data_IF_694053229654
#
_entry.id   IF_694053229654
#
_cell.length_a   1.000
_cell.length_b   1.000
_cell.length_c   1.000
_cell.angle_alpha   90.00
_cell.angle_beta   90.00
_cell.angle_gamma   90.00
#
_symmetry.space_group_name_H-M   'P 1'
#
loop_
_entity.id
_entity.type
_entity.pdbx_description
1 polymer ?
#
# COMPACT_ATOMS: atom_id res chain seq x y z
N UNK A 1 -0.87 54.19 -11.88
CA UNK A 1 -1.60 54.63 -10.73
C UNK A 1 -1.66 56.36 -10.60
N UNK A 2 -2.59 56.93 -10.76
CA UNK A 2 -3.17 58.49 -10.54
C UNK A 2 -4.54 58.06 -10.04
N UNK A 3 -4.94 58.64 -9.18
CA UNK A 3 -5.72 58.79 -8.59
C UNK A 3 -5.92 60.73 -8.27
N UNK A 4 -6.72 61.14 -9.47
CA UNK A 4 -6.69 62.69 -8.81
C UNK A 4 -8.07 63.00 -8.23
N UNK A 5 -7.77 62.97 -7.49
CA UNK A 5 -9.00 63.59 -6.19
C UNK A 5 -8.80 64.84 -5.96
N UNK A 6 -9.33 65.68 -6.96
CA UNK A 6 -9.74 67.54 -7.22
C UNK A 6 -10.94 67.71 -6.15
N UNK A 7 -10.73 67.69 -5.01
CA UNK A 7 -12.13 69.06 -4.28
C UNK A 7 -10.99 70.05 -3.82
N UNK A 8 -11.23 71.34 -4.11
CA UNK A 8 -10.56 71.78 -3.26
C UNK A 8 -10.57 72.15 -1.56
N UNK A 9 -9.86 71.34 -0.77
CA UNK A 9 -10.27 71.67 1.33
C UNK A 9 -9.83 72.66 1.75
N UNK A 10 -11.12 73.45 1.86
CA UNK A 10 -11.22 74.54 2.39
C UNK A 10 -11.45 74.50 4.05
N UNK A 11 -10.28 74.02 4.70
CA UNK A 11 -9.83 73.86 6.07
C UNK A 11 -10.90 74.66 7.01
N UNK A 12 -12.05 74.75 7.49
CA UNK A 12 -12.60 74.62 8.98
C UNK A 12 -14.25 74.45 9.00
N UNK A 13 -15.19 74.39 8.00
CA UNK A 13 -16.53 73.67 7.96
C UNK A 13 -16.04 72.77 7.11
N UNK A 14 -17.38 71.26 7.51
CA UNK A 14 -17.04 70.21 7.02
C UNK A 14 -17.80 70.40 5.73
N UNK A 15 -18.09 70.81 4.46
CA UNK A 15 -18.58 70.70 3.63
C UNK A 15 -17.59 71.16 2.11
N UNK A 16 -18.38 70.00 1.43
CA UNK A 16 -17.16 69.96 0.24
C UNK A 16 -17.97 70.67 -0.97
N UNK A 17 -16.99 71.19 -1.99
CA UNK A 17 -17.44 71.84 -3.05
C UNK A 17 -17.04 71.14 -4.29
N UNK A 18 -18.26 71.00 -5.17
CA UNK A 18 -17.59 70.59 -6.86
C UNK A 18 -17.02 71.62 -7.24
N UNK A 19 -15.59 71.43 -7.89
CA UNK A 19 -14.57 72.83 -8.54
C UNK A 19 -15.11 73.39 -9.63
N UNK A 20 -16.09 72.73 -10.22
CA UNK A 20 -16.85 72.82 -11.67
C UNK A 20 -17.69 73.59 -11.81
N UNK A 21 -19.04 73.59 -11.27
CA UNK A 21 -20.13 74.05 -10.46
C UNK A 21 -20.36 74.45 -9.26
N UNK A 22 -19.58 74.51 -8.38
CA UNK A 22 -19.56 75.01 -7.10
C UNK A 22 -20.42 74.58 -6.08
N UNK A 23 -21.03 73.48 -6.43
CA UNK A 23 -22.12 72.85 -5.56
C UNK A 23 -21.75 72.45 -4.37
N UNK A 24 -22.19 72.78 -3.08
CA UNK A 24 -21.47 72.25 -1.98
C UNK A 24 -22.54 71.20 -1.36
N UNK A 25 -21.60 69.83 -0.28
CA UNK A 25 -22.37 68.82 0.13
C UNK A 25 -21.82 68.67 1.42
N UNK A 26 -22.49 67.83 2.22
CA UNK A 26 -22.27 67.38 3.44
C UNK A 26 -23.44 65.96 3.53
N UNK A 27 -23.08 64.71 3.59
CA UNK A 27 -21.56 64.35 3.74
C UNK A 27 -20.76 63.90 2.40
N UNK A 28 -19.75 64.48 2.44
CA UNK A 28 -18.42 63.80 1.50
C UNK A 28 -19.05 62.76 0.36
N UNK A 29 -19.46 63.64 -0.83
CA UNK A 29 -19.83 62.49 -2.30
C UNK A 29 -18.61 61.53 -2.52
N UNK A 30 -19.42 60.33 -2.61
CA UNK A 30 -18.57 59.08 -2.96
C UNK A 30 -18.26 59.30 -4.62
N UNK A 31 -16.71 59.38 -5.56
CA UNK A 31 -16.63 59.88 -6.96
C UNK A 31 -16.23 58.04 -6.56
N UNK A 32 -16.94 57.74 -8.13
CA UNK A 32 -15.81 56.52 -8.72
C UNK A 32 -15.57 57.32 -10.15
N UNK A 33 -14.33 56.39 -10.63
CA UNK A 33 -13.75 56.75 -11.85
C UNK A 33 -14.95 56.18 -13.20
N UNK A 34 -14.49 57.34 -14.13
CA UNK A 34 -15.28 57.28 -15.16
C UNK A 34 -14.88 56.12 -16.58
N UNK A 35 -15.33 54.82 -16.26
CA UNK A 35 -15.26 53.99 -17.29
C UNK A 35 -15.25 54.40 -18.82
N UNK A 36 -16.22 54.80 -19.06
CA UNK A 36 -15.92 55.68 -20.38
C UNK A 36 -14.82 56.57 -20.94
N UNK A 37 -14.63 57.24 -19.98
CA UNK A 37 -13.26 57.93 -19.79
C UNK A 37 -12.15 57.41 -20.19
N UNK A 38 -12.27 56.35 -19.43
CA UNK A 38 -10.94 55.13 -19.49
C UNK A 38 -10.79 54.57 -20.98
N UNK A 39 -11.76 54.35 -20.95
CA UNK A 39 -12.25 53.26 -22.65
C UNK A 39 -11.62 54.20 -23.65
N UNK A 40 -12.03 55.55 -23.59
CA UNK A 40 -10.76 56.61 -24.86
C UNK A 40 -9.83 56.85 -25.29
N UNK A 41 -9.40 57.42 -24.03
CA UNK A 41 -7.62 57.17 -23.30
C UNK A 41 -6.93 56.11 -24.21
N UNK A 42 -7.29 54.42 -23.54
CA UNK A 42 -6.99 53.22 -23.96
C UNK A 42 -7.05 53.14 -25.58
N UNK A 43 -8.34 53.93 -26.16
CA UNK A 43 -8.28 53.82 -27.53
C UNK A 43 -7.99 54.31 -28.48
N UNK A 44 -7.23 56.31 -28.13
CA UNK A 44 -6.55 57.02 -28.20
C UNK A 44 -4.73 56.25 -28.29
N UNK A 45 -4.58 55.75 -27.07
CA UNK A 45 -3.46 55.01 -27.02
C UNK A 45 -2.87 54.25 -27.87
N UNK A 46 -4.22 53.49 -27.91
CA UNK A 46 -3.94 52.24 -29.19
C UNK A 46 -3.89 52.50 -30.48
N UNK A 47 -4.14 53.68 -30.80
CA UNK A 47 -4.41 53.97 -32.13
C UNK A 47 -2.94 55.20 -32.53
N UNK A 48 -2.19 55.87 -31.57
CA UNK A 48 -1.50 56.66 -31.45
C UNK A 48 0.05 55.40 -31.57
N UNK A 49 -0.46 54.02 -31.37
CA UNK A 49 0.96 53.07 -31.04
C UNK A 49 0.98 52.41 -31.95
N UNK A 50 -0.56 52.08 -32.93
CA UNK A 50 -0.44 51.53 -34.37
C UNK A 50 -0.15 52.27 -35.82
N UNK A 51 -0.30 53.79 -35.76
CA UNK A 51 0.15 54.51 -36.55
C UNK A 51 1.34 55.07 -36.90
N UNK A 52 2.51 54.73 -36.06
CA UNK A 52 4.38 55.17 -36.36
C UNK A 52 4.81 53.48 -36.64
N UNK A 53 4.41 52.47 -36.35
CA UNK A 53 4.87 50.86 -36.71
C UNK A 53 5.12 50.47 -38.19
N UNK A 54 4.81 51.91 -39.04
CA UNK A 54 4.75 51.07 -40.12
C UNK A 54 5.71 51.15 -41.40
N UNK A 55 7.27 51.22 -40.66
CA UNK A 55 8.13 51.36 -41.40
C UNK A 55 9.58 50.60 -40.62
N UNK A 56 9.91 49.48 -41.46
CA UNK A 56 10.84 49.13 -41.48
C UNK A 56 11.39 48.61 -39.88
N UNK A 57 10.99 47.77 -39.54
CA UNK A 57 12.09 46.97 -38.55
C UNK A 57 13.07 45.65 -39.44
N UNK A 58 14.41 46.02 -38.97
CA UNK A 58 15.40 45.13 -39.36
C UNK A 58 14.85 43.70 -38.79
N UNK A 59 15.15 42.43 -39.88
CA UNK A 59 15.52 41.31 -39.83
C UNK A 59 16.01 40.93 -38.00
N UNK A 60 15.72 40.21 -37.40
CA UNK A 60 16.36 39.66 -36.27
C UNK A 60 16.78 38.06 -36.63
N UNK A 61 17.54 37.83 -35.56
CA UNK A 61 18.25 36.45 -35.53
C UNK A 61 17.27 35.12 -35.97
N UNK A 62 16.22 35.74 -35.70
CA UNK A 62 15.17 34.32 -35.74
C UNK A 62 13.86 34.65 -36.83
N UNK A 63 13.74 36.05 -37.50
CA UNK A 63 13.71 36.20 -38.60
C UNK A 63 13.58 35.62 -39.77
N UNK A 64 12.83 35.72 -40.89
CA UNK A 64 13.69 35.34 -42.80
C UNK A 64 13.71 36.82 -43.01
N UNK A 65 15.06 36.90 -43.33
CA UNK A 65 15.45 38.10 -43.72
C UNK A 65 15.07 38.15 -45.60
N UNK A 66 14.74 39.42 -46.05
CA UNK A 66 13.81 39.64 -47.51
C UNK A 66 15.10 40.18 -48.38
N UNK A 67 15.00 38.87 -49.56
CA UNK A 67 16.09 38.85 -50.42
C UNK A 67 16.24 40.08 -51.33
N UNK A 68 15.52 40.96 -51.66
CA UNK A 68 15.78 42.31 -52.24
C UNK A 68 15.96 43.69 -51.78
N UNK A 69 16.74 43.62 -50.62
CA UNK A 69 16.54 44.42 -49.44
C UNK A 69 18.09 44.29 -50.15
N UNK A 70 18.80 45.52 -50.20
CA UNK A 70 20.15 46.02 -50.01
C UNK A 70 20.68 47.19 -49.17
N UNK A 71 21.81 46.34 -48.52
CA UNK A 71 22.16 46.70 -46.88
C UNK A 71 21.75 45.97 -45.70
N UNK A 72 21.09 47.03 -44.75
CA UNK A 72 20.39 46.21 -43.93
C UNK A 72 18.95 45.54 -44.05
N UNK A 73 18.92 44.56 -44.47
CA UNK A 73 17.44 43.08 -44.56
C UNK A 73 16.49 43.36 -43.80
N UNK A 74 15.47 43.66 -44.11
CA UNK A 74 14.37 44.15 -43.66
C UNK A 74 13.35 42.56 -43.19
N UNK A 75 12.59 42.29 -42.27
CA UNK A 75 12.13 40.75 -41.96
C UNK A 75 10.84 41.48 -42.96
N UNK A 76 11.18 39.90 -43.73
CA UNK A 76 10.51 39.17 -44.62
C UNK A 76 8.74 38.77 -44.27
N UNK A 77 8.00 39.13 -44.68
CA UNK A 77 6.82 39.49 -44.33
C UNK A 77 5.85 38.03 -44.96
N UNK A 78 6.06 37.53 -46.34
CA UNK A 78 5.52 36.56 -47.29
C UNK A 78 7.12 36.66 -48.19
N UNK A 79 6.21 35.13 -48.45
CA UNK A 79 7.01 34.09 -49.80
C UNK A 79 6.45 33.97 -50.54
N UNK A 80 6.87 34.44 -51.86
CA UNK A 80 6.76 33.71 -53.49
C UNK A 80 7.17 32.19 -53.43
N UNK A 81 6.10 31.77 -53.46
CA UNK A 81 6.49 29.98 -54.40
C UNK A 81 6.98 29.82 -55.81
N UNK A 82 6.00 31.29 -56.37
CA UNK A 82 6.37 31.08 -57.83
C UNK A 82 8.54 31.69 -58.25
N UNK A 83 8.37 32.88 -57.47
CA UNK A 83 9.78 33.59 -57.43
C UNK A 83 10.49 32.91 -56.64
N UNK A 84 10.27 32.29 -55.28
CA UNK A 84 11.12 31.16 -54.25
C UNK A 84 12.00 32.11 -54.09
N UNK A 85 11.39 33.02 -53.36
CA UNK A 85 12.19 34.29 -52.25
C UNK A 85 11.18 34.88 -51.63
N UNK A 86 11.57 35.84 -50.65
CA UNK A 86 11.07 36.56 -49.34
C UNK A 86 11.44 37.91 -49.39
N UNK A 87 9.79 38.38 -49.44
CA UNK A 87 9.73 39.79 -49.20
C UNK A 87 9.40 40.58 -48.13
N UNK A 88 9.48 41.81 -47.87
CA UNK A 88 9.11 42.45 -46.69
C UNK A 88 8.16 43.08 -47.31
N UNK A 89 7.17 43.82 -46.22
CA UNK A 89 6.61 45.06 -46.45
C UNK A 89 6.56 46.06 -48.33
N UNK A 90 7.73 46.02 -48.31
CA UNK A 90 8.05 47.03 -49.43
C UNK A 90 7.80 46.19 -50.54
N UNK A 91 8.62 45.85 -50.43
CA UNK A 91 9.11 44.09 -52.15
C UNK A 91 8.19 43.27 -52.24
N UNK A 92 6.97 42.83 -51.75
CA UNK A 92 5.72 42.32 -51.82
C UNK A 92 4.86 43.31 -52.63
N UNK A 93 5.05 44.58 -52.34
CA UNK A 93 3.88 45.28 -53.23
C UNK A 93 3.40 44.96 -54.67
N UNK A 94 4.86 45.05 -55.72
CA UNK A 94 4.62 45.04 -56.74
C UNK A 94 3.53 43.47 -56.79
N UNK A 95 3.83 42.35 -56.15
CA UNK A 95 3.01 41.49 -56.54
C UNK A 95 1.17 41.31 -56.18
N UNK A 96 0.86 42.69 -55.29
CA UNK A 96 -0.27 43.27 -55.47
C UNK A 96 -0.56 44.05 -56.61
N UNK A 97 -0.17 44.92 -56.70
CA UNK A 97 -0.14 45.97 -57.84
C UNK A 97 0.21 45.01 -59.34
N UNK A 98 1.07 44.44 -60.01
CA UNK A 98 0.93 43.95 -60.75
C UNK A 98 0.37 42.64 -61.43
N UNK A 99 -0.76 43.16 -62.71
CA UNK A 99 -2.02 42.18 -62.66
C UNK A 99 -1.22 40.48 -62.94
N UNK A 100 0.15 40.59 -63.81
CA UNK A 100 0.95 39.31 -63.39
C UNK A 100 1.59 38.81 -62.27
N UNK A 101 1.85 39.36 -61.80
CA UNK A 101 2.58 39.14 -59.98
C UNK A 101 1.52 38.92 -58.84
N UNK A 102 0.26 39.36 -59.44
CA UNK A 102 -0.78 38.79 -58.29
C UNK A 102 -1.68 37.38 -58.67
N UNK A 103 -0.95 36.73 -59.67
CA UNK A 103 -0.91 35.59 -59.78
C UNK A 103 -0.25 34.59 -59.00
N UNK A 104 0.96 35.17 -58.70
CA UNK A 104 1.63 34.32 -57.81
C UNK A 104 1.60 34.14 -56.70
N UNK A 105 1.68 32.50 -56.28
CA UNK A 105 1.56 32.21 -54.67
C UNK A 105 1.77 32.89 -53.73
N UNK A 106 1.51 33.42 -52.75
CA UNK A 106 2.06 33.77 -51.57
C UNK A 106 1.52 33.08 -50.69
N UNK A 107 2.72 32.77 -49.30
CA UNK A 107 2.54 32.16 -47.95
C UNK A 107 3.42 32.97 -46.86
N UNK A 108 3.06 32.63 -46.00
CA UNK A 108 3.88 33.93 -44.77
C UNK A 108 5.23 33.14 -44.80
N UNK A 109 5.95 33.90 -44.84
CA UNK A 109 7.76 33.70 -44.58
C UNK A 109 7.87 33.07 -43.81
N UNK A 110 9.29 31.92 -44.10
CA UNK A 110 9.63 30.69 -43.24
C UNK A 110 10.65 30.24 -44.02
N UNK A 111 11.16 30.40 -42.52
CA UNK A 111 12.94 30.19 -42.46
C UNK A 111 13.52 28.28 -43.91
N UNK A 112 12.31 28.06 -43.66
CA UNK A 112 12.34 26.94 -44.40
C UNK A 112 11.62 26.57 -45.79
N UNK A 113 11.29 27.70 -46.18
CA UNK A 113 11.53 27.82 -47.69
C UNK A 113 11.80 26.93 -48.55
N UNK A 114 13.26 27.37 -48.33
CA UNK A 114 14.64 26.25 -49.37
C UNK A 114 14.39 24.80 -49.04
N UNK A 115 13.43 24.32 -48.07
CA UNK A 115 13.29 22.96 -48.00
C UNK A 115 12.19 22.33 -48.43
N UNK A 116 11.24 23.73 -49.39
CA UNK A 116 10.12 23.28 -49.84
C UNK A 116 10.18 23.45 -51.23
N UNK A 117 11.45 23.27 -51.61
CA UNK A 117 12.06 23.50 -53.28
C UNK A 117 12.96 22.08 -53.28
N UNK A 118 12.83 21.65 -54.77
CA UNK A 118 13.52 20.08 -54.87
C UNK A 118 14.90 20.85 -55.41
N UNK A 119 15.88 20.83 -54.93
CA UNK A 119 17.59 20.53 -54.78
C UNK A 119 17.70 20.26 -56.38
N UNK A 120 17.15 19.36 -57.15
CA UNK A 120 17.67 18.99 -58.55
C UNK A 120 17.04 19.98 -59.94
N UNK A 121 15.57 20.12 -59.35
CA UNK A 121 14.88 20.79 -60.45
C UNK A 121 14.76 22.41 -59.91
N UNK A 122 15.02 22.93 -59.07
CA UNK A 122 14.66 23.99 -58.64
C UNK A 122 13.08 24.43 -58.77
N UNK A 123 12.49 23.46 -58.28
CA UNK A 123 10.77 23.90 -58.41
C UNK A 123 10.38 23.26 -56.96
N UNK A 124 9.34 23.77 -56.53
CA UNK A 124 8.10 23.31 -55.54
C UNK A 124 8.00 21.88 -55.38
N UNK A 125 8.44 21.38 -54.35
CA UNK A 125 7.68 20.40 -53.68
C UNK A 125 6.79 19.91 -52.97
N UNK A 126 5.23 19.46 -53.98
CA UNK A 126 4.06 19.24 -54.02
C UNK A 126 3.35 18.25 -53.88
N UNK A 127 3.90 17.12 -54.30
CA UNK A 127 4.13 15.54 -54.66
C UNK A 127 4.42 15.07 -53.76
N UNK A 128 3.84 13.53 -53.22
CA UNK A 128 4.18 12.72 -52.78
C UNK A 128 4.61 11.04 -52.98
N UNK A 129 5.52 10.44 -53.27
CA UNK A 129 5.96 9.51 -53.55
C UNK A 129 5.45 7.97 -52.90
N UNK A 130 4.02 7.58 -52.78
CA UNK A 130 4.07 6.41 -51.58
C UNK A 130 4.86 5.34 -51.78
N UNK A 131 5.46 4.84 -52.99
CA UNK A 131 6.85 3.94 -53.44
C UNK A 131 8.06 4.26 -52.33
N UNK A 132 8.43 5.53 -52.76
CA UNK A 132 9.99 5.67 -51.67
C UNK A 132 9.37 6.48 -50.32
N UNK A 133 8.06 6.89 -50.08
CA UNK A 133 8.17 7.54 -49.33
C UNK A 133 8.79 8.64 -48.77
N UNK A 134 8.50 9.76 -50.28
CA UNK A 134 9.51 10.71 -50.29
C UNK A 134 8.53 11.99 -50.85
N UNK A 135 8.79 13.08 -50.64
CA UNK A 135 7.69 14.74 -50.91
C UNK A 135 8.90 14.91 -51.74
N UNK A 136 8.44 15.36 -53.44
CA UNK A 136 9.17 15.40 -54.68
C UNK A 136 8.05 16.66 -55.86
N UNK A 137 9.07 17.17 -56.29
CA UNK A 137 8.13 17.80 -57.17
C UNK A 137 7.94 17.12 -58.22
N UNK A 138 7.17 17.83 -59.36
CA UNK A 138 6.41 17.11 -60.36
C UNK A 138 7.74 16.93 -61.67
N UNK A 139 8.82 17.93 -61.58
CA UNK A 139 9.65 17.06 -62.76
C UNK A 139 10.38 15.65 -62.22
N UNK A 140 10.46 15.39 -60.83
CA UNK A 140 11.16 14.19 -60.76
C UNK A 140 9.89 13.04 -60.54
N UNK A 141 8.68 13.52 -60.63
CA UNK A 141 7.38 12.54 -61.65
C UNK A 141 7.66 11.54 -62.60
N UNK A 142 8.43 12.64 -63.29
CA UNK A 142 8.95 12.34 -64.84
C UNK A 142 10.01 11.69 -64.76
N UNK A 143 10.79 12.09 -64.24
CA UNK A 143 12.27 11.86 -64.01
C UNK A 143 12.15 10.19 -63.42
N UNK A 144 13.06 10.43 -61.86
CA UNK A 144 13.15 8.90 -61.19
C UNK A 144 12.25 8.54 -60.74
N UNK A 145 11.53 9.17 -60.59
CA UNK A 145 10.09 8.79 -59.91
C UNK A 145 9.00 8.35 -60.68
N UNK A 146 9.60 7.98 -62.15
CA UNK A 146 8.64 7.10 -63.42
C UNK A 146 7.98 6.38 -63.26
N UNK A 147 6.29 6.03 -62.96
CA UNK A 147 5.57 4.89 -63.24
C UNK A 147 5.67 4.18 -61.32
N UNK A 148 6.39 5.40 -60.59
CA UNK A 148 5.67 5.10 -59.10
C UNK A 148 4.68 5.55 -58.60
N UNK A 149 3.61 5.17 -57.76
CA UNK A 149 2.81 5.41 -57.15
C UNK A 149 2.60 7.05 -56.29
N UNK A 150 2.41 7.74 -57.11
CA UNK A 150 2.41 9.40 -56.94
C UNK A 150 0.81 10.65 -56.61
N UNK A 151 0.93 10.89 -55.65
CA UNK A 151 -0.39 11.41 -54.75
C UNK A 151 0.20 13.21 -54.61
N UNK A 152 -0.84 13.89 -54.45
CA UNK A 152 -0.42 15.16 -53.86
C UNK A 152 -0.12 15.32 -52.32
N UNK A 153 0.69 16.32 -52.32
CA UNK A 153 1.04 16.27 -50.82
C UNK A 153 -0.08 16.05 -50.04
N UNK A 154 -0.77 17.16 -50.38
CA UNK A 154 -2.45 17.49 -49.74
C UNK A 154 -3.28 15.96 -49.16
N UNK A 155 -3.19 15.96 -50.45
CA UNK A 155 -4.29 14.21 -50.51
C UNK A 155 -3.40 13.09 -49.53
N UNK A 156 -2.00 13.13 -49.71
CA UNK A 156 -1.22 12.15 -48.48
C UNK A 156 -1.41 12.87 -46.77
N UNK A 157 -1.30 13.91 -47.19
CA UNK A 157 -0.98 14.57 -45.73
C UNK A 157 -3.06 14.11 -45.11
N UNK A 158 -4.03 14.31 -45.85
CA UNK A 158 -5.37 13.96 -45.08
C UNK A 158 -5.70 12.37 -44.91
N UNK A 159 -4.51 11.87 -45.79
CA UNK A 159 -4.83 10.66 -45.75
C UNK A 159 -4.14 10.10 -43.91
N UNK A 160 -3.16 10.26 -44.03
CA UNK A 160 -2.13 9.66 -43.23
C UNK A 160 -2.44 10.48 -41.77
N UNK A 161 -3.09 12.20 -41.64
CA UNK A 161 -3.91 12.55 -40.47
C UNK A 161 -5.01 11.58 -40.17
N UNK A 162 -6.08 11.21 -41.17
CA UNK A 162 -6.76 10.48 -40.56
C UNK A 162 -6.56 9.17 -39.88
N UNK A 163 -5.40 8.56 -40.56
CA UNK A 163 -5.19 7.06 -39.83
C UNK A 163 -4.58 7.48 -38.64
N UNK A 164 -3.77 8.49 -38.37
CA UNK A 164 -2.99 8.77 -36.81
C UNK A 164 -4.51 9.25 -35.89
N UNK A 165 -5.47 9.80 -36.42
CA UNK A 165 -6.72 10.43 -35.62
C UNK A 165 -7.06 9.25 -35.62
N UNK A 166 -7.27 7.97 -36.12
CA UNK A 166 -7.80 6.53 -36.02
C UNK A 166 -6.96 5.66 -35.10
N UNK A 167 -5.64 5.50 -35.20
CA UNK A 167 -4.65 4.79 -33.94
C UNK A 167 -4.84 5.48 -32.89
N UNK A 168 -4.62 7.13 -32.53
CA UNK A 168 -5.19 8.05 -31.32
C UNK A 168 -5.99 7.22 -30.50
N UNK A 169 -7.23 7.09 -31.40
CA UNK A 169 -8.81 6.58 -30.95
C UNK A 169 -8.50 5.13 -30.26
N UNK A 170 -7.81 4.38 -31.13
CA UNK A 170 -7.68 2.97 -30.36
C UNK A 170 -6.64 3.06 -29.15
N UNK A 171 -5.76 3.59 -29.37
CA UNK A 171 -4.65 3.74 -28.01
C UNK A 171 -5.37 4.15 -26.87
N UNK A 172 -5.77 5.39 -26.80
CA UNK A 172 -6.99 5.97 -25.79
C UNK A 172 -7.56 4.80 -25.12
N UNK A 173 -8.53 4.26 -26.35
CA UNK A 173 -9.43 2.79 -25.31
C UNK A 173 -8.29 2.18 -24.94
N UNK A 174 -7.36 1.50 -25.61
CA UNK A 174 -6.32 0.64 -24.83
C UNK A 174 -6.22 0.85 -23.50
N UNK A 175 -5.48 2.29 -23.68
CA UNK A 175 -5.28 3.39 -21.99
C UNK A 175 -5.99 2.81 -21.31
N UNK A 176 -7.18 3.62 -21.55
CA UNK A 176 -8.47 3.10 -20.69
C UNK A 176 -9.07 1.95 -19.97
N UNK A 177 -8.94 0.97 -20.78
CA UNK A 177 -9.08 -0.58 -20.80
C UNK A 177 -7.89 -1.20 -19.62
N UNK A 178 -6.47 -0.48 -19.90
CA UNK A 178 -5.48 -1.26 -19.33
C UNK A 178 -5.25 0.28 -17.50
N UNK A 179 -6.05 1.17 -17.60
CA UNK A 179 -6.21 1.81 -16.69
C UNK A 179 -7.12 1.11 -15.53
N UNK A 180 -8.35 0.07 -16.07
CA UNK A 180 -9.21 -0.47 -15.25
C UNK A 180 -8.79 -1.77 -14.80
N UNK A 181 -7.86 -2.21 -15.77
CA UNK A 181 -7.36 -3.79 -14.85
C UNK A 181 -6.47 -3.08 -14.15
N UNK A 182 -5.24 -1.71 -13.97
CA UNK A 182 -4.83 -1.57 -13.12
C UNK A 182 -5.77 -1.46 -11.75
N UNK A 183 -6.90 -0.99 -11.68
CA UNK A 183 -7.79 -0.62 -10.44
C UNK A 183 -8.45 -1.95 -10.06
N UNK A 184 -8.69 -2.85 -10.63
CA UNK A 184 -8.68 -4.30 -10.70
C UNK A 184 -7.91 -4.90 -10.13
N UNK A 185 -7.31 -4.70 -10.40
CA UNK A 185 -5.78 -5.61 -9.77
C UNK A 185 -5.41 -4.55 -8.45
N UNK A 186 -5.54 -3.58 -8.03
CA UNK A 186 -4.90 -2.82 -6.93
C UNK A 186 -6.17 -2.82 -5.91
N UNK A 187 -7.51 -3.25 -6.59
CA UNK A 187 -8.53 -4.01 -5.59
C UNK A 187 -8.70 -5.20 -5.29
N UNK A 188 -8.21 -5.88 -5.75
CA UNK A 188 -7.85 -7.57 -5.69
C UNK A 188 -6.43 -7.80 -4.70
N UNK A 189 -5.70 -6.96 -4.67
CA UNK A 189 -4.31 -6.65 -3.78
C UNK A 189 -4.91 -6.13 -2.17
N UNK A 190 -5.81 -5.44 -2.24
CA UNK A 190 -6.18 -5.09 -0.90
C UNK A 190 -7.47 -5.79 -0.06
N UNK A 191 -7.62 -6.61 -1.10
CA UNK A 191 -8.83 -7.25 -0.19
C UNK A 191 -8.30 -8.47 0.14
N UNK A 192 -7.15 -9.01 -0.59
CA UNK A 192 -6.13 -10.04 0.15
C UNK A 192 -5.51 -9.52 0.98
N UNK A 193 -5.03 -8.44 1.27
CA UNK A 193 -4.42 -7.93 2.65
C UNK A 193 -5.28 -7.85 3.46
N UNK A 194 -6.52 -7.42 3.36
CA UNK A 194 -7.86 -7.50 4.23
C UNK A 194 -8.10 -8.64 4.45
N UNK A 195 -8.02 -9.49 3.73
CA UNK A 195 -8.87 -10.45 4.08
C UNK A 195 -7.32 -11.69 4.82
N UNK A 196 -6.45 -11.48 4.74
CA UNK A 196 -5.29 -12.21 5.72
C UNK A 196 -4.64 -11.26 6.51
N UNK A 197 -5.26 -10.33 6.84
CA UNK A 197 -5.16 -9.92 8.02
C UNK A 197 -6.33 -10.38 9.05
N UNK A 198 -7.30 -10.30 8.60
CA UNK A 198 -8.36 -10.98 9.30
C UNK A 198 -8.62 -12.19 9.54
N UNK A 199 -7.60 -13.38 9.02
CA UNK A 199 -7.29 -14.52 9.03
C UNK A 199 -6.71 -14.55 10.45
N UNK A 200 -5.56 -13.49 10.27
CA UNK A 200 -4.93 -13.24 11.55
C UNK A 200 -5.02 -13.10 12.71
N UNK A 201 -6.06 -12.21 12.74
CA UNK A 201 -6.69 -11.70 13.83
C UNK A 201 -7.66 -12.76 14.31
N UNK A 202 -8.32 -13.40 13.52
CA UNK A 202 -9.19 -14.20 14.23
C UNK A 202 -8.62 -15.98 14.20
N UNK A 203 -7.14 -16.00 14.14
CA UNK A 203 -6.53 -17.12 14.67
C UNK A 203 -6.11 -16.55 16.14
N UNK A 204 -5.63 -15.47 16.17
CA UNK A 204 -5.04 -15.04 17.72
C UNK A 204 -6.21 -15.18 18.23
N UNK A 205 -7.73 -15.00 17.67
CA UNK A 205 -8.82 -14.73 18.67
C UNK A 205 -8.97 -15.85 19.40
N UNK A 206 -9.00 -17.06 18.12
CA UNK A 206 -9.06 -18.57 18.98
C UNK A 206 -8.10 -18.98 19.74
N UNK A 207 -6.54 -18.96 19.32
CA UNK A 207 -5.64 -18.77 20.35
C UNK A 207 -5.82 -18.48 21.70
N UNK A 208 -6.03 -17.06 21.97
CA UNK A 208 -6.38 -16.62 23.00
C UNK A 208 -7.31 -16.91 23.68
N UNK A 209 -8.83 -17.69 23.12
CA UNK A 209 -9.67 -18.05 23.67
C UNK A 209 -9.48 -19.34 24.28
N UNK A 210 -8.55 -19.98 23.94
CA UNK A 210 -8.24 -21.49 23.75
C UNK A 210 -7.09 -21.55 25.46
N UNK A 211 -6.35 -20.67 25.13
CA UNK A 211 -4.82 -20.18 26.19
C UNK A 211 -5.45 -20.09 27.77
N UNK A 212 -6.87 -19.01 27.42
CA UNK A 212 -7.56 -18.57 28.11
C UNK A 212 -8.16 -19.59 29.40
N UNK A 213 -9.36 -20.28 28.26
CA UNK A 213 -10.02 -21.83 28.72
C UNK A 213 -9.02 -23.26 29.61
N UNK A 214 -7.70 -23.31 29.00
CA UNK A 214 -6.55 -24.18 29.38
C UNK A 214 -6.30 -23.88 30.71
N UNK A 215 -5.96 -22.03 30.67
CA UNK A 215 -5.60 -21.90 31.85
C UNK A 215 -6.49 -22.27 33.20
N UNK A 216 -7.58 -21.48 32.78
CA UNK A 216 -9.00 -21.74 33.77
C UNK A 216 -9.14 -23.25 34.46
N UNK A 217 -9.50 -24.09 32.94
CA UNK A 217 -9.40 -25.61 33.34
C UNK A 217 -8.11 -26.21 34.40
N UNK A 218 -7.20 -26.31 34.22
CA UNK A 218 -5.95 -26.18 35.01
C UNK A 218 -6.23 -25.71 35.99
N UNK A 219 -6.77 -24.45 36.73
CA UNK A 219 -7.01 -24.21 37.99
C UNK A 219 -7.90 -24.52 38.57
N UNK A 220 -9.17 -25.22 37.83
CA UNK A 220 -10.33 -25.59 38.50
C UNK A 220 -9.63 -27.39 39.18
N UNK A 221 -8.60 -27.62 38.10
CA UNK A 221 -8.17 -29.52 38.37
C UNK A 221 -7.44 -29.02 39.89
N UNK A 222 -6.52 -28.25 39.92
CA UNK A 222 -5.42 -28.31 41.03
C UNK A 222 -6.51 -27.71 42.07
N UNK A 223 -7.65 -26.60 41.49
CA UNK A 223 -8.80 -26.77 43.52
C UNK A 223 -8.88 -28.04 43.54
N UNK A 224 -9.95 -28.52 42.53
CA UNK A 224 -10.43 -30.49 42.77
C UNK A 224 -9.43 -30.74 43.92
N UNK A 225 -8.30 -31.08 43.37
CA UNK A 225 -6.71 -32.00 43.96
C UNK A 225 -6.98 -31.41 45.64
N UNK A 226 -7.04 -30.27 45.31
CA UNK A 226 -6.68 -29.71 46.58
C UNK A 226 -7.98 -29.47 47.85
N UNK A 227 -9.29 -29.82 46.96
CA UNK A 227 -10.87 -29.66 48.59
C UNK A 227 -10.48 -31.13 48.52
N UNK A 228 -10.25 -32.41 47.47
CA UNK A 228 -10.27 -33.81 47.98
C UNK A 228 -9.41 -33.87 49.09
N UNK A 229 -8.09 -33.63 49.18
CA UNK A 229 -6.98 -33.85 49.90
C UNK A 229 -7.35 -33.18 51.23
N UNK A 230 -7.86 -31.81 51.35
CA UNK A 230 -8.58 -31.30 52.38
C UNK A 230 -9.28 -32.34 53.08
N UNK A 231 -10.01 -32.42 52.92
CA UNK A 231 -11.59 -33.64 52.59
C UNK A 231 -11.05 -35.33 53.32
N UNK A 232 -10.03 -35.76 52.71
CA UNK A 232 -9.35 -37.03 53.06
C UNK A 232 -8.74 -36.96 54.25
N UNK A 233 -7.83 -35.33 54.56
CA UNK A 233 -7.00 -35.19 55.56
C UNK A 233 -7.93 -35.24 56.57
N UNK A 234 -8.68 -34.27 56.38
CA UNK A 234 -9.85 -33.77 57.72
C UNK A 234 -10.82 -35.07 58.29
N UNK A 235 -11.50 -36.25 57.49
CA UNK A 235 -11.35 -37.42 57.41
C UNK A 235 -10.35 -38.24 58.56
N UNK A 236 -9.15 -38.04 57.91
CA UNK A 236 -8.52 -38.77 58.74
C UNK A 236 -7.76 -38.49 60.21
N UNK A 237 -7.75 -36.79 60.69
CA UNK A 237 -7.67 -35.94 61.55
C UNK A 237 -8.75 -36.34 62.56
N UNK A 238 -10.45 -36.34 62.11
CA UNK A 238 -11.15 -37.15 63.06
C UNK A 238 -11.06 -38.40 63.73
N UNK A 239 -10.54 -39.31 62.71
CA UNK A 239 -10.76 -40.82 63.73
C UNK A 239 -9.36 -41.11 64.29
N UNK A 240 -8.52 -39.99 63.79
CA UNK A 240 -7.00 -40.30 64.99
C UNK A 240 -7.68 -39.80 66.48
N UNK A 241 -8.60 -38.64 66.35
CA UNK A 241 -9.29 -38.35 66.96
C UNK A 241 -10.03 -39.12 68.07
N UNK A 242 -10.25 -39.49 67.64
CA UNK A 242 -11.18 -40.77 68.19
C UNK A 242 -10.25 -42.03 69.10
N UNK A 243 -9.61 -42.36 68.02
CA UNK A 243 -8.56 -43.06 68.21
C UNK A 243 -7.99 -43.04 69.98
N UNK A 244 -7.41 -41.46 69.96
CA UNK A 244 -6.23 -40.50 70.51
C UNK A 244 -7.69 -40.74 72.59
N UNK A 245 -8.96 -40.44 71.89
CA UNK A 245 -9.42 -40.14 73.02
C UNK A 245 -9.70 -41.81 73.68
N UNK A 246 -9.98 -43.11 72.45
CA UNK A 246 -10.15 -44.46 73.27
C UNK A 246 -9.13 -44.96 73.35
N UNK A 247 -8.05 -44.58 74.01
CA UNK A 247 -6.49 -44.79 74.33
C UNK A 247 -6.53 -44.41 75.61
N UNK A 248 -6.84 -42.81 75.71
CA UNK A 248 -6.72 -41.65 77.21
C UNK A 248 -7.61 -42.65 77.93
N UNK A 249 -9.09 -43.18 77.31
CA UNK A 249 -9.81 -43.67 78.22
C UNK A 249 -9.86 -45.16 78.79
N UNK A 250 -8.70 -45.73 77.95
CA UNK A 250 -8.03 -46.99 78.50
C UNK A 250 -7.24 -46.99 79.38
N UNK A 251 -6.74 -46.43 79.01
CA UNK A 251 -5.22 -45.57 80.02
C UNK A 251 -5.71 -45.31 81.00
N UNK A 252 -6.77 -44.38 81.43
CA UNK A 252 -7.11 -43.96 82.55
C UNK A 252 -7.96 -45.34 83.83
N UNK A 253 -8.48 -46.59 82.71
CA UNK A 253 -8.68 -47.34 83.25
C UNK A 253 -7.99 -48.36 83.98
N UNK A 254 -6.55 -48.64 83.08
CA UNK A 254 -5.48 -49.22 83.68
C UNK A 254 -4.38 -48.43 85.03
N UNK A 255 -5.01 -47.86 84.53
CA UNK A 255 -3.99 -46.90 85.95
C UNK A 255 -4.82 -47.14 87.10
N UNK A 256 -6.12 -46.96 87.33
CA UNK A 256 -7.32 -47.40 88.32
C UNK A 256 -7.01 -48.86 88.49
N UNK A 257 -6.64 -49.89 87.55
CA UNK A 257 -6.48 -51.29 87.79
C UNK A 257 -5.40 -51.51 88.95
N UNK A 258 -4.23 -50.68 88.09
CA UNK A 258 -2.82 -50.90 88.85
C UNK A 258 -3.05 -50.48 90.43
N UNK A 259 -4.03 -49.54 90.73
CA UNK A 259 -3.87 -49.02 91.89
C UNK A 259 -4.52 -50.01 92.99
N UNK A 260 -5.72 -50.91 92.34
CA UNK A 260 -5.98 -51.79 93.28
C UNK A 260 -5.52 -53.36 93.59
N UNK A 261 -4.39 -53.79 92.35
CA UNK A 261 -3.86 -55.00 92.89
C UNK A 261 -2.91 -55.02 93.77
N UNK A 262 -1.96 -53.84 94.35
CA UNK A 262 -1.12 -53.96 95.38
C UNK A 262 -2.27 -54.30 97.08
N UNK A 263 -3.63 -54.36 96.65
CA UNK A 263 -4.49 -54.05 97.77
C UNK A 263 -4.45 -55.37 98.84
N UNK A 264 -3.56 -55.69 99.47
CA UNK A 264 -4.05 -57.28 100.51
C UNK A 264 -4.83 -57.25 101.00
N UNK A 265 -5.37 -56.44 102.00
CA UNK A 265 -6.73 -56.51 102.75
C UNK A 265 -7.66 -56.80 101.84
N UNK A 266 -8.78 -58.23 101.66
CA UNK A 266 -9.91 -58.72 101.41
C UNK A 266 -10.97 -57.48 101.46
N UNK A 267 -11.40 -57.25 102.49
CA UNK A 267 -12.25 -56.11 102.42
C UNK A 267 -12.00 -54.77 102.02
N UNK A 268 -10.95 -54.37 102.22
CA UNK A 268 -10.32 -53.25 101.61
C UNK A 268 -10.16 -52.76 100.00
N UNK A 269 -9.81 -53.79 99.60
CA UNK A 269 -10.06 -54.51 98.11
C UNK A 269 -11.65 -54.48 97.52
N UNK A 270 -12.22 -55.33 98.23
CA UNK A 270 -13.47 -55.14 97.29
C UNK A 270 -14.84 -53.84 97.72
N UNK A 271 -14.35 -53.22 99.02
CA UNK A 271 -14.67 -51.74 98.83
C UNK A 271 -14.32 -50.74 97.75
N UNK A 272 -12.87 -50.68 97.06
CA UNK A 272 -12.21 -49.87 96.30
C UNK A 272 -12.69 -50.60 94.87
N UNK A 273 -13.09 -51.92 94.80
CA UNK A 273 -13.52 -52.29 94.12
C UNK A 273 -14.39 -51.72 92.91
N UNK A 274 -14.30 -50.64 91.94
CA UNK A 274 -15.63 -50.51 91.38
C UNK A 274 -16.75 -51.43 90.62
N UNK A 275 -17.88 -51.70 90.21
CA UNK A 275 -18.05 -52.52 89.41
C UNK A 275 -17.96 -52.41 87.79
N UNK A 276 -18.17 -51.18 87.38
CA UNK A 276 -17.79 -50.89 86.02
C UNK A 276 -16.02 -51.18 85.41
N UNK A 277 -15.38 -51.78 86.43
CA UNK A 277 -13.57 -52.25 85.59
C UNK A 277 -13.63 -53.29 85.21
N UNK A 278 -14.97 -54.69 85.73
CA UNK A 278 -15.23 -55.40 85.46
C UNK A 278 -16.40 -55.52 84.16
N UNK A 279 -16.67 -54.24 83.72
CA UNK A 279 -17.68 -54.07 82.43
C UNK A 279 -16.21 -54.37 81.06
N UNK A 280 -16.57 -55.50 80.96
CA UNK A 280 -15.68 -55.88 79.49
C UNK A 280 -15.59 -54.52 78.35
N UNK A 281 -14.51 -53.87 78.30
CA UNK A 281 -14.68 -53.13 77.52
C UNK A 281 -15.48 -53.31 75.90
N UNK A 282 -16.46 -52.40 75.49
CA UNK A 282 -17.29 -52.33 74.29
C UNK A 282 -16.04 -52.89 73.22
N UNK A 283 -14.87 -52.97 73.39
CA UNK A 283 -13.88 -53.26 72.82
C UNK A 283 -13.93 -54.53 71.95
N UNK A 284 -14.77 -55.57 71.97
CA UNK A 284 -15.33 -56.46 71.14
C UNK A 284 -16.23 -56.40 70.29
N UNK A 285 -17.02 -55.29 70.71
CA UNK A 285 -17.98 -54.31 69.55
C UNK A 285 -17.90 -53.12 68.98
N UNK A 286 -16.88 -52.56 69.06
CA UNK A 286 -16.41 -51.12 68.20
C UNK A 286 -16.02 -51.87 67.25
N UNK A 287 -16.56 -51.03 66.20
CA UNK A 287 -16.05 -51.73 64.91
C UNK A 287 -14.30 -51.18 64.88
N UNK A 288 -13.39 -51.52 64.34
CA UNK A 288 -12.27 -52.00 64.02
C UNK A 288 -12.17 -50.57 63.10
N UNK A 289 -11.48 -49.41 63.54
CA UNK A 289 -11.84 -47.80 62.45
C UNK A 289 -10.76 -48.43 60.81
N UNK A 290 -11.00 -48.88 60.75
CA UNK A 290 -10.73 -49.13 59.23
C UNK A 290 -10.87 -48.01 58.27
N UNK A 291 -9.27 -47.05 58.27
CA UNK A 291 -9.15 -45.89 57.62
C UNK A 291 -8.75 -46.78 55.93
N UNK A 292 -9.94 -47.01 54.69
CA UNK A 292 -9.71 -47.34 53.46
C UNK A 292 -9.83 -46.54 52.63
N UNK A 293 -8.30 -45.77 52.44
CA UNK A 293 -8.49 -45.09 51.38
C UNK A 293 -8.92 -45.52 50.03
N UNK A 294 -9.82 -45.01 49.78
CA UNK A 294 -10.58 -45.49 48.35
C UNK A 294 -10.38 -44.79 47.81
N UNK A 295 -9.99 -43.66 47.50
CA UNK A 295 -9.48 -42.58 46.83
C UNK A 295 -7.72 -42.66 46.75
N UNK A 296 -7.14 -42.87 45.59
CA UNK A 296 -5.93 -42.83 45.05
C UNK A 296 -5.90 -41.75 43.61
N UNK A 297 -5.21 -40.57 44.32
CA UNK A 297 -4.95 -38.86 43.09
C UNK A 297 -4.09 -40.01 41.74
N UNK A 298 -2.97 -40.58 41.99
CA UNK A 298 -1.96 -41.44 41.45
C UNK A 298 -3.34 -42.00 40.37
N UNK A 299 -4.06 -42.72 40.41
CA UNK A 299 -4.95 -43.99 40.07
C UNK A 299 -5.62 -43.13 38.98
N UNK A 300 -6.38 -42.10 39.80
CA UNK A 300 -7.39 -40.88 38.73
C UNK A 300 -6.39 -40.02 37.88
N UNK A 301 -5.31 -39.42 38.19
CA UNK A 301 -4.20 -39.35 36.79
C UNK A 301 -3.69 -39.86 35.74
N UNK A 302 -3.37 -41.70 36.16
CA UNK A 302 -3.36 -42.63 35.27
C UNK A 302 -4.28 -42.79 33.97
N UNK A 303 -5.80 -42.04 35.05
CA UNK A 303 -6.63 -42.69 33.82
C UNK A 303 -6.74 -41.98 32.87
N UNK A 304 -6.33 -41.06 33.05
CA UNK A 304 -6.90 -39.67 32.31
C UNK A 304 -5.50 -38.56 31.36
N UNK A 305 -4.63 -39.25 32.24
CA UNK A 305 -3.38 -38.43 31.17
C UNK A 305 -3.10 -39.08 29.83
N UNK A 306 -3.14 -39.91 29.75
CA UNK A 306 -3.20 -40.72 28.36
C UNK A 306 -4.20 -40.37 27.25
N UNK A 307 -5.43 -40.12 28.20
CA UNK A 307 -6.87 -39.57 26.72
C UNK A 307 -6.30 -37.81 26.49
N UNK A 308 -5.39 -37.51 27.67
CA UNK A 308 -5.56 -35.90 27.39
C UNK A 308 -4.27 -35.36 26.54
N UNK A 309 -3.22 -36.71 26.76
CA UNK A 309 -1.93 -36.53 25.85
C UNK A 309 -2.47 -36.68 24.27
N UNK A 310 -3.29 -37.87 23.99
CA UNK A 310 -3.58 -38.36 22.61
C UNK A 310 -4.31 -37.27 21.97
N UNK A 311 -5.91 -36.44 22.76
CA UNK A 311 -6.55 -35.65 22.28
C UNK A 311 -5.55 -34.01 22.07
N UNK A 312 -4.50 -33.85 23.05
CA UNK A 312 -3.41 -32.91 22.63
C UNK A 312 -2.73 -33.05 21.45
N UNK A 313 -2.23 -34.30 21.08
CA UNK A 313 -1.31 -35.19 19.72
C UNK A 313 -2.54 -34.57 18.73
N UNK A 314 -3.63 -34.98 18.70
CA UNK A 314 -4.43 -34.68 17.50
C UNK A 314 -4.30 -33.48 17.04
N UNK A 315 -4.77 -32.20 17.93
CA UNK A 315 -5.41 -30.67 18.14
C UNK A 315 -3.70 -30.16 17.51
N UNK A 316 -2.64 -30.53 18.24
CA UNK A 316 -1.24 -30.05 17.35
C UNK A 316 -1.14 -30.56 15.96
N UNK A 317 -1.42 -32.00 15.54
CA UNK A 317 -1.10 -32.30 14.22
C UNK A 317 -2.71 -32.00 13.14
N UNK A 318 -3.49 -31.32 13.68
CA UNK A 318 -4.64 -30.34 12.98
C UNK A 318 -4.27 -29.10 12.53
N UNK A 319 -3.49 -28.80 13.72
CA UNK A 319 -3.04 -26.57 13.42
C UNK A 319 -1.92 -27.01 12.51
N UNK A 320 -1.04 -28.39 12.41
CA UNK A 320 0.21 -28.54 11.56
C UNK A 320 -0.33 -28.42 10.01
N UNK A 321 -1.91 -29.14 10.30
CA UNK A 321 -2.25 -29.17 8.65
C UNK A 321 -2.96 -28.09 8.07
N UNK A 322 -2.95 -27.30 8.41
CA UNK A 322 -3.78 -25.85 8.39
C UNK A 322 -2.48 -24.58 7.81
N UNK A 323 -1.66 -24.70 8.37
CA UNK A 323 -0.06 -24.43 8.48
C UNK A 323 0.69 -24.78 6.85
N UNK A 324 0.14 -26.36 6.31
CA UNK A 324 0.57 -27.37 5.48
C UNK A 324 -0.19 -26.36 4.35
N UNK A 325 -1.04 -26.22 4.21
CA UNK A 325 -2.40 -25.89 3.12
C UNK A 325 -1.87 -24.31 2.88
N UNK A 326 -1.01 -23.62 3.45
CA UNK A 326 -0.40 -22.33 3.03
C UNK A 326 0.61 -22.34 2.41
N UNK A 327 1.26 -23.45 2.10
CA UNK A 327 2.24 -23.51 1.00
C UNK A 327 2.13 -23.53 -0.05
N UNK A 328 2.13 -22.79 -0.98
CA UNK A 328 1.89 -21.98 -2.35
C UNK A 328 2.12 -23.35 -3.40
N UNK A 329 1.50 -23.47 -4.57
CA UNK A 329 1.86 -24.40 -5.50
C UNK A 329 3.46 -24.76 -6.15
N UNK A 330 3.59 -25.61 -5.82
CA UNK A 330 5.43 -25.96 -5.88
C UNK A 330 5.67 -25.62 -7.84
N UNK A 331 6.34 -24.64 -7.96
CA UNK A 331 6.81 -24.74 -9.09
C UNK A 331 8.32 -25.10 -8.82
N UNK A 332 8.88 -26.04 -9.50
CA UNK A 332 10.18 -26.77 -9.91
C UNK A 332 10.59 -25.76 -11.00
N UNK A 333 11.93 -24.55 -10.66
CA UNK A 333 12.91 -24.22 -11.47
C UNK A 333 13.63 -25.19 -12.67
N UNK A 334 13.99 -25.21 -13.52
CA UNK A 334 14.78 -25.16 -14.50
C UNK A 334 15.91 -24.15 -15.00
N UNK A 335 15.62 -22.85 -14.28
CA UNK A 335 16.36 -21.66 -15.04
C UNK A 335 17.16 -20.80 -13.71
N UNK A 336 17.99 -19.98 -13.76
CA UNK A 336 18.31 -19.16 -13.20
C UNK A 336 17.65 -18.25 -12.46
N UNK A 337 17.60 -17.57 -10.67
CA UNK A 337 16.36 -17.16 -10.42
C UNK A 337 17.19 -15.14 -10.39
N UNK A 338 16.33 -14.91 -11.19
CA UNK A 338 16.04 -13.06 -11.50
C UNK A 338 15.68 -12.10 -10.31
N UNK A 339 16.59 -11.25 -10.18
CA UNK A 339 15.94 -10.63 -9.14
C UNK A 339 14.64 -9.76 -9.29
N UNK A 340 13.95 -9.72 -8.41
CA UNK A 340 12.51 -9.34 -8.32
C UNK A 340 11.51 -11.10 -8.54
N UNK A 341 11.78 -12.03 -8.10
CA UNK A 341 11.11 -13.24 -7.80
C UNK A 341 11.08 -13.35 -6.70
N UNK A 342 10.09 -14.04 -6.54
CA UNK A 342 9.54 -14.49 -4.65
C UNK A 342 9.25 -15.74 -4.28
N UNK A 343 10.67 -15.58 -3.32
CA UNK A 343 10.99 -17.68 -2.49
C UNK A 343 9.86 -17.64 -1.87
N UNK A 344 9.45 -18.93 -1.40
CA UNK A 344 9.16 -19.39 -0.03
C UNK A 344 10.14 -19.83 0.43
N UNK A 345 10.61 -19.73 2.13
CA UNK A 345 11.63 -20.33 2.51
C UNK A 345 10.89 -21.64 3.45
N UNK A 346 11.19 -22.96 3.87
CA UNK A 346 11.02 -23.06 4.98
C UNK A 346 11.77 -22.76 5.93
N UNK A 347 11.90 -22.37 7.11
CA UNK A 347 12.88 -22.19 8.10
C UNK A 347 12.51 -22.60 9.41
N UNK A 348 12.99 -24.11 9.99
CA UNK A 348 12.83 -24.53 11.49
C UNK A 348 13.82 -23.75 12.11
N UNK A 349 12.51 -23.35 12.82
CA UNK A 349 13.18 -22.89 13.78
C UNK A 349 13.08 -23.69 15.38
N UNK A 350 14.26 -24.44 15.87
CA UNK A 350 13.74 -25.40 16.98
C UNK A 350 13.79 -24.50 18.36
N UNK A 351 12.50 -24.57 18.89
CA UNK A 351 12.73 -23.70 20.12
C UNK A 351 11.90 -25.06 21.23
N UNK A 352 12.55 -24.40 22.21
CA UNK A 352 12.83 -25.05 23.50
C UNK A 352 11.67 -24.58 24.39
N UNK A 353 9.95 -25.09 24.67
CA UNK A 353 8.89 -24.65 26.09
C UNK A 353 9.14 -25.69 26.19
N UNK A 354 9.51 -25.96 27.55
CA UNK A 354 9.55 -26.80 28.66
C UNK A 354 9.77 -28.60 28.14
N UNK A 355 10.77 -28.91 28.29
CA UNK A 355 11.32 -30.42 28.30
C UNK A 355 11.06 -31.03 27.16
N UNK A 356 10.15 -30.36 26.15
CA UNK A 356 9.88 -30.96 24.48
C UNK A 356 10.65 -29.79 23.74
N UNK A 357 11.13 -30.38 22.70
CA UNK A 357 11.83 -29.75 21.14
C UNK A 357 10.57 -29.99 20.24
N UNK A 358 9.79 -28.94 20.36
CA UNK A 358 9.29 -28.59 18.67
C UNK A 358 9.70 -27.60 17.43
N UNK A 359 9.90 -28.67 16.75
CA UNK A 359 9.86 -28.17 15.50
C UNK A 359 9.44 -26.99 14.68
N UNK A 360 9.42 -25.70 15.00
CA UNK A 360 8.39 -24.69 14.32
C UNK A 360 8.68 -24.16 13.02
N UNK A 361 8.40 -24.73 11.83
CA UNK A 361 8.58 -24.46 10.62
C UNK A 361 8.45 -23.30 10.14
N UNK A 362 8.53 -22.15 10.40
CA UNK A 362 8.18 -20.67 9.92
C UNK A 362 8.39 -20.76 8.52
N UNK A 363 7.27 -20.67 7.82
CA UNK A 363 7.27 -20.96 6.49
C UNK A 363 6.69 -19.46 5.59
N UNK A 364 7.48 -18.59 5.19
CA UNK A 364 7.26 -17.08 4.23
C UNK A 364 7.56 -17.29 3.12
N UNK A 365 7.16 -16.14 2.64
CA UNK A 365 7.23 -15.57 1.32
C UNK A 365 8.16 -14.38 0.83
N UNK A 366 8.91 -13.60 0.70
CA UNK A 366 10.07 -12.91 0.15
C UNK A 366 10.46 -12.98 -1.16
N UNK A 367 10.92 -11.48 -1.16
CA UNK A 367 11.87 -10.84 -2.56
C UNK A 367 12.85 -11.15 -2.61
N UNK A 368 13.29 -11.79 -3.79
CA UNK A 368 15.34 -11.64 -4.24
C UNK A 368 15.80 -9.95 -3.99
N UNK A 369 16.59 -9.61 -3.27
CA UNK A 369 17.02 -8.27 -3.05
C UNK A 369 18.32 -8.04 -3.53
N UNK A 370 18.82 -9.45 -3.73
CA UNK A 370 20.35 -8.97 -4.54
C UNK A 370 20.82 -10.52 -4.61
N UNK A 371 21.81 -11.13 -5.39
CA UNK A 371 22.48 -12.39 -5.48
C UNK A 371 23.74 -11.38 -5.16
N UNK A 372 24.90 -13.04 -3.96
CA UNK A 372 26.30 -12.48 -4.18
C UNK A 372 26.87 -13.90 -4.33
N UNK A 373 26.30 -15.04 -4.93
CA UNK A 373 27.41 -15.49 -5.97
C UNK A 373 26.00 -16.63 -6.49
N UNK A 374 26.50 -17.57 -7.01
CA UNK A 374 25.89 -18.98 -8.22
C UNK A 374 24.74 -19.53 -7.22
N UNK A 375 24.70 -19.56 -5.76
CA UNK A 375 24.09 -20.02 -5.01
C UNK A 375 23.30 -19.58 -3.52
N UNK A 376 23.71 -18.15 -3.98
CA UNK A 376 23.39 -17.29 -2.22
C UNK A 376 22.56 -16.14 -3.36
N UNK A 377 21.34 -15.93 -2.76
CA UNK A 377 20.64 -15.23 -2.41
C UNK A 377 20.14 -14.40 -1.30
N UNK A 378 19.80 -13.42 -1.40
CA UNK A 378 19.68 -12.22 -0.24
C UNK A 378 18.44 -12.22 -0.27
N UNK A 379 17.16 -12.95 0.17
CA UNK A 379 15.96 -12.45 0.27
C UNK A 379 15.17 -11.69 1.49
N UNK A 380 14.21 -10.59 1.07
CA UNK A 380 13.43 -9.88 2.16
C UNK A 380 12.56 -10.48 2.35
N UNK A 381 12.53 -11.27 3.61
CA UNK A 381 11.51 -12.13 4.11
C UNK A 381 10.65 -10.96 5.36
N UNK A 382 9.45 -10.57 5.04
CA UNK A 382 8.61 -9.63 5.82
C UNK A 382 8.40 -10.16 7.56
N UNK A 383 8.53 -11.22 7.56
CA UNK A 383 8.98 -11.87 9.11
C UNK A 383 10.30 -11.80 9.41
N UNK A 384 11.40 -12.09 8.39
CA UNK A 384 12.49 -12.32 8.75
C UNK A 384 13.54 -11.40 7.84
N UNK A 385 13.64 -10.14 8.18
CA UNK A 385 14.70 -9.43 7.94
C UNK A 385 15.76 -9.59 7.85
N UNK A 386 16.50 -9.85 6.62
CA UNK A 386 17.83 -10.16 6.53
C UNK A 386 18.81 -11.06 6.48
N UNK A 387 17.72 -12.33 6.27
CA UNK A 387 17.68 -13.54 5.76
C UNK A 387 18.92 -13.64 4.96
N UNK A 388 19.97 -14.70 5.01
CA UNK A 388 20.58 -15.10 3.96
C UNK A 388 20.67 -16.40 4.67
N UNK A 389 20.87 -17.53 3.22
CA UNK A 389 20.93 -19.25 3.39
C UNK A 389 20.81 -19.21 1.64
N UNK A 390 21.44 -20.68 1.64
CA UNK A 390 21.37 -21.21 0.11
C UNK A 390 19.84 -21.54 -0.78
N UNK A 391 20.34 -21.17 -1.72
CA UNK A 391 19.06 -21.41 -3.03
C UNK A 391 18.40 -22.54 -3.09
N UNK A 392 19.10 -23.22 -2.51
CA UNK A 392 18.61 -24.67 -2.28
C UNK A 392 17.68 -25.19 -1.09
N UNK A 393 17.48 -23.99 -0.11
CA UNK A 393 16.43 -23.90 0.96
C UNK A 393 15.40 -22.95 0.44
N UNK A 394 15.28 -22.67 -0.62
CA UNK A 394 14.26 -22.21 -1.34
C UNK A 394 13.39 -22.46 -2.49
N UNK A 395 12.00 -22.12 -2.79
CA UNK A 395 10.86 -22.81 -3.24
C UNK A 395 10.34 -21.36 -4.07
N UNK A 396 10.47 -21.82 -5.29
CA UNK A 396 9.73 -20.21 -5.93
C UNK A 396 8.48 -20.26 -5.73
N UNK A 397 7.65 -19.10 -5.99
CA UNK A 397 6.02 -19.13 -5.66
C UNK A 397 6.08 -18.43 -7.39
N UNK A 398 6.34 -16.96 -7.68
CA UNK A 398 6.65 -16.64 -8.78
C UNK A 398 7.26 -15.82 -9.10
N UNK A 399 7.75 -15.45 -10.58
CA UNK A 399 8.32 -14.78 -10.78
C UNK A 399 7.61 -13.53 -12.29
N UNK A 400 8.53 -12.42 -11.84
CA UNK A 400 7.68 -11.24 -12.67
C UNK A 400 9.08 -10.86 -13.62
N UNK A 401 9.41 -11.47 -14.38
CA UNK A 401 10.26 -11.07 -15.39
C UNK A 401 9.97 -9.80 -15.83
N UNK A 402 11.22 -8.91 -15.10
CA UNK A 402 11.39 -7.78 -15.20
C UNK A 402 12.33 -7.91 -17.53
N UNK A 403 11.54 -7.98 -18.41
CA UNK A 403 12.48 -8.00 -19.16
C UNK A 403 12.85 -6.56 -19.50
N UNK A 404 14.43 -6.41 -20.15
CA UNK A 404 15.13 -5.65 -20.09
C UNK A 404 14.67 -4.15 -20.84
#
# INVERSE_FOLDING_TARGET
>A
MASASVFQDEFRKGVYSCPQCRETFTPRPVIRRSTLLTDVVEKLKKTEVQSDATALSNAGPDDVECDFCTGSKHKAIKSCLTCMVSFCEVHIQPHYEVPRLSKHKLVNASSRLQEKICSQHDRIIEVFCRTDQKLICMLCSMDDHNGHKIVSAIAERTNKKKKLLEMKRDNQMWIQQKEKEVQEVKQAKKYLQMSAQVAVEDTEKIFTELISFMQKKRIEVKMSIRAQEKAEVSRAEGLLKQLELEIAKLKNRDAKMEQLLPIEDPIDFLQSFQPHLTSSPVAKNLPKVTFETKFSFREVMKSVSPSLNEKTKQFLQDILKVTGFMKGDKVKLKTPVNVGSYLHCNSRHGHLLDRQSYDITVSGVGEVTGSTGPDTVTVNFPELPGWKGSSSELEVVFAINKDP
#
